data_IF_209149157760
#
_entry.id   IF_209149157760
#
_cell.length_a   1.000
_cell.length_b   1.000
_cell.length_c   1.000
_cell.angle_alpha   90.00
_cell.angle_beta   90.00
_cell.angle_gamma   90.00
#
_symmetry.space_group_name_H-M   'P 1'
#
loop_
_entity.id
_entity.type
_entity.pdbx_description
1 polymer ?
#
# COMPACT_ATOMS: atom_id res chain seq x y z
N UNK A 1 -18.05 16.80 6.19
CA UNK A 1 -18.28 17.95 5.46
C UNK A 1 -18.55 18.86 5.87
N UNK A 2 -19.95 18.78 6.38
CA UNK A 2 -21.10 20.00 6.37
C UNK A 2 -20.61 20.69 7.86
N UNK A 3 -19.76 19.89 8.65
CA UNK A 3 -19.65 20.70 10.22
C UNK A 3 -18.21 21.48 9.74
N UNK A 4 -17.75 21.48 8.82
CA UNK A 4 -16.32 21.88 8.62
C UNK A 4 -16.44 22.95 7.33
N UNK A 5 -17.65 23.03 6.83
CA UNK A 5 -18.53 24.25 5.80
C UNK A 5 -17.55 23.39 4.16
N UNK A 6 -17.06 22.21 4.51
CA UNK A 6 -16.76 21.78 2.48
C UNK A 6 -17.54 21.20 1.96
N UNK A 7 -17.67 22.40 0.83
CA UNK A 7 -18.87 21.44 0.03
C UNK A 7 -18.47 20.49 -1.03
N UNK A 8 -17.20 20.09 -1.41
CA UNK A 8 -16.72 19.10 -1.85
C UNK A 8 -15.03 18.93 -1.07
N UNK A 9 -14.47 17.31 -1.24
CA UNK A 9 -13.65 17.38 -1.00
C UNK A 9 -12.69 16.17 -1.51
N UNK A 10 -11.92 15.82 -1.73
CA UNK A 10 -10.57 14.55 -2.15
C UNK A 10 -11.14 13.73 -1.12
N UNK A 11 -11.17 12.66 -1.56
CA UNK A 11 -11.33 10.91 -0.06
C UNK A 11 -10.70 10.03 -0.56
N UNK A 12 -9.83 9.82 -0.15
CA UNK A 12 -9.09 8.11 -0.30
C UNK A 12 -9.35 7.23 1.26
N UNK A 13 -9.79 6.16 0.37
CA UNK A 13 -10.20 4.90 1.64
C UNK A 13 -8.70 3.73 0.91
N UNK A 14 -8.07 3.73 1.85
CA UNK A 14 -7.85 2.33 2.04
C UNK A 14 -8.06 0.90 2.72
N UNK A 15 -8.42 -0.23 2.36
CA UNK A 15 -9.23 -1.34 3.21
C UNK A 15 -10.84 -0.55 3.15
N UNK A 16 -10.89 -0.87 4.32
CA UNK A 16 -12.12 -0.74 4.32
C UNK A 16 -12.63 0.55 4.73
N UNK A 17 -11.55 1.63 4.72
CA UNK A 17 -12.20 3.02 4.28
C UNK A 17 -12.17 3.28 2.98
N UNK A 18 -11.75 2.56 2.10
CA UNK A 18 -12.21 2.30 0.76
C UNK A 18 -13.68 2.04 0.14
N UNK A 19 -14.16 0.94 0.87
CA UNK A 19 -15.17 0.60 1.49
C UNK A 19 -16.20 1.93 1.31
N UNK A 20 -15.94 2.13 2.61
CA UNK A 20 -16.65 4.02 3.21
C UNK A 20 -16.41 5.13 1.95
N UNK A 21 -15.14 5.23 1.64
CA UNK A 21 -15.27 6.22 0.10
C UNK A 21 -16.00 5.77 -0.48
N UNK A 22 -16.13 4.49 -1.30
CA UNK A 22 -17.32 4.02 -2.68
C UNK A 22 -18.14 4.18 -1.93
N UNK A 23 -18.80 4.01 -0.90
CA UNK A 23 -20.23 4.51 -0.24
C UNK A 23 -20.94 5.83 -0.16
N UNK A 24 -19.42 6.66 -0.16
CA UNK A 24 -19.79 7.94 0.07
C UNK A 24 -20.11 8.36 -1.71
N UNK A 25 -19.26 8.23 -2.40
CA UNK A 25 -19.02 8.42 -3.34
C UNK A 25 -20.06 7.52 -4.53
N UNK A 26 -20.57 6.99 -4.40
CA UNK A 26 -21.87 6.39 -5.02
C UNK A 26 -23.61 7.14 -4.55
N UNK A 27 -23.03 7.73 -3.27
CA UNK A 27 -24.16 8.20 -2.61
C UNK A 27 -24.35 9.74 -3.05
N UNK A 28 -23.20 10.39 -2.90
CA UNK A 28 -23.04 11.99 -3.01
C UNK A 28 -21.58 12.33 -3.62
N UNK A 29 -22.14 11.93 -5.06
CA UNK A 29 -20.88 11.71 -6.50
C UNK A 29 -20.67 13.68 -6.53
N UNK A 30 -21.12 14.57 -6.18
CA UNK A 30 -21.42 15.83 -6.26
C UNK A 30 -20.20 16.29 -5.28
N UNK A 31 -20.04 15.46 -4.31
CA UNK A 31 -19.43 15.88 -3.19
C UNK A 31 -18.05 15.52 -3.31
N UNK A 32 -17.73 14.38 -3.71
CA UNK A 32 -16.05 14.67 -4.48
C UNK A 32 -15.81 14.80 -5.22
N UNK A 33 -14.72 15.64 -5.66
CA UNK A 33 -13.91 16.02 -6.17
C UNK A 33 -13.07 14.83 -6.91
N UNK A 34 -12.66 14.16 -6.01
CA UNK A 34 -11.49 12.84 -6.62
C UNK A 34 -11.51 11.92 -5.61
N UNK A 35 -11.46 10.64 -6.29
CA UNK A 35 -11.20 9.30 -5.30
C UNK A 35 -10.09 8.41 -5.85
N UNK A 36 -9.58 8.00 -4.16
CA UNK A 36 -8.60 6.96 -4.58
C UNK A 36 -8.76 6.12 -3.54
N UNK A 37 -8.91 5.13 -4.19
CA UNK A 37 -9.56 3.53 -4.14
C UNK A 37 -7.94 2.87 -3.17
N UNK A 38 -7.32 2.13 -2.17
CA UNK A 38 -5.93 1.39 -2.27
C UNK A 38 -7.12 0.15 -1.13
N UNK A 39 -6.20 -0.73 -1.95
CA UNK A 39 -6.50 -2.36 -1.39
C UNK A 39 -8.18 -2.44 -0.92
N UNK A 40 -8.89 -2.20 -1.59
CA UNK A 40 -10.09 -2.07 -1.26
C UNK A 40 -10.79 -3.58 -2.08
N UNK A 41 -12.31 -3.64 -1.92
CA UNK A 41 -13.52 -4.19 -2.55
C UNK A 41 -14.45 -3.18 -3.08
N UNK A 42 -15.75 -3.96 -3.81
CA UNK A 42 -16.86 -3.21 -4.03
C UNK A 42 -17.66 -3.92 -3.43
N UNK A 43 -17.62 -5.24 -3.41
CA UNK A 43 -18.70 -6.38 -2.47
C UNK A 43 -19.35 -6.49 -4.05
N UNK A 44 -20.51 -7.50 -3.96
CA UNK A 44 -21.41 -7.60 -4.99
C UNK A 44 -20.87 -8.85 -5.72
N UNK A 45 -21.05 -8.46 -6.70
CA UNK A 45 -20.72 -8.80 -8.28
C UNK A 45 -19.22 -8.55 -8.49
N UNK A 46 -18.82 -7.11 -8.04
CA UNK A 46 -17.29 -6.70 -8.12
C UNK A 46 -16.60 -7.42 -7.20
N UNK A 47 -16.94 -8.48 -6.51
CA UNK A 47 -16.12 -9.48 -5.43
C UNK A 47 -16.16 -8.73 -3.53
N UNK A 48 -16.41 -9.23 -3.42
CA UNK A 48 -16.38 -9.51 -1.83
C UNK A 48 -14.62 -9.40 -1.50
N UNK A 49 -14.25 -8.36 0.25
CA UNK A 49 -12.84 -9.00 0.24
C UNK A 49 -13.56 -10.22 0.92
N UNK A 50 -12.10 -10.76 1.79
CA UNK A 50 -11.58 -11.58 2.51
C UNK A 50 -12.37 -11.58 3.59
N UNK A 51 -13.29 -12.54 4.26
CA UNK A 51 -14.32 -12.83 5.05
C UNK A 51 -13.43 -12.94 6.77
N UNK A 52 -13.35 -11.67 6.87
CA UNK A 52 -12.70 -11.43 8.11
C UNK A 52 -13.37 -11.49 9.71
N UNK A 53 -14.67 -11.61 9.48
CA UNK A 53 -15.58 -11.79 9.93
C UNK A 53 -15.30 -13.65 10.94
N UNK A 54 -15.20 -14.03 9.92
CA UNK A 54 -14.49 -15.78 10.30
C UNK A 54 -13.79 -16.11 11.02
N UNK A 55 -12.76 -15.07 11.23
CA UNK A 55 -11.62 -15.16 11.79
C UNK A 55 -12.27 -14.59 13.18
N UNK A 56 -13.43 -14.59 14.01
CA UNK A 56 -13.89 -14.17 15.14
C UNK A 56 -13.65 -15.23 15.82
N UNK A 57 -13.23 -15.04 17.25
CA UNK A 57 -13.40 -16.53 18.18
C UNK A 57 -11.92 -17.41 17.42
N UNK A 58 -11.47 -17.17 16.79
CA UNK A 58 -10.12 -18.11 16.54
C UNK A 58 -8.99 -17.29 17.61
N UNK A 59 -8.07 -18.28 18.54
CA UNK A 59 -7.21 -18.83 19.04
C UNK A 59 -6.24 -17.13 18.52
N UNK A 60 -5.80 -16.62 19.40
CA UNK A 60 -4.64 -15.64 18.93
C UNK A 60 -3.31 -15.98 18.10
N UNK A 61 -2.78 -17.23 17.99
CA UNK A 61 -2.06 -18.04 17.58
C UNK A 61 -2.40 -18.07 16.06
N UNK A 62 -3.70 -18.62 15.83
CA UNK A 62 -4.30 -19.27 14.69
C UNK A 62 -4.48 -18.31 14.51
N UNK A 63 -5.62 -16.91 14.45
CA UNK A 63 -5.96 -15.66 13.88
C UNK A 63 -4.16 -15.13 13.45
N UNK A 64 -3.30 -14.98 13.90
CA UNK A 64 -2.01 -14.45 13.76
C UNK A 64 -1.72 -14.96 12.80
N UNK A 65 -1.61 -16.59 12.52
CA UNK A 65 -0.81 -17.06 11.45
C UNK A 65 -1.79 -17.10 10.45
N UNK A 66 -2.80 -16.93 9.93
CA UNK A 66 -3.99 -16.70 9.11
C UNK A 66 -4.01 -15.33 8.66
N UNK A 67 -3.85 -14.33 9.44
CA UNK A 67 -3.21 -13.04 8.74
C UNK A 67 -2.60 -12.81 8.30
N UNK A 68 -1.20 -12.89 8.70
CA UNK A 68 0.11 -13.39 8.21
C UNK A 68 0.23 -13.65 6.83
N UNK A 69 -0.83 -14.29 6.81
CA UNK A 69 -0.86 -14.88 5.21
C UNK A 69 -1.90 -14.43 4.28
N UNK A 70 -2.87 -13.81 4.66
CA UNK A 70 -3.76 -13.31 3.80
C UNK A 70 -3.24 -11.67 3.66
N UNK A 71 -2.38 -11.32 4.90
CA UNK A 71 -2.10 -9.53 4.51
C UNK A 71 -1.18 -9.90 3.75
N UNK A 72 0.06 -10.60 3.26
CA UNK A 72 0.64 -10.77 2.24
C UNK A 72 1.08 -12.39 2.01
N UNK A 73 0.44 -12.42 0.58
CA UNK A 73 0.89 -14.11 0.27
C UNK A 73 2.02 -15.24 0.15
N UNK A 74 2.93 -13.96 -0.11
CA UNK A 74 4.30 -14.34 0.21
C UNK A 74 4.89 -14.86 1.37
N UNK A 75 4.12 -14.48 2.21
CA UNK A 75 4.37 -14.42 4.42
C UNK A 75 4.24 -15.75 5.04
N UNK A 76 4.96 -16.64 3.61
CA UNK A 76 5.37 -17.83 4.33
C UNK A 76 6.79 -18.56 4.95
N UNK A 77 6.94 -19.57 5.79
CA UNK A 77 7.82 -19.59 6.75
C UNK A 77 9.77 -19.49 5.83
N UNK A 78 9.52 -19.89 4.87
CA UNK A 78 10.63 -20.03 3.75
C UNK A 78 10.73 -18.67 3.50
N UNK A 79 9.95 -17.43 3.40
CA UNK A 79 10.27 -16.07 2.59
C UNK A 79 10.23 -15.49 3.97
N UNK A 80 10.05 -15.62 5.28
CA UNK A 80 10.32 -15.06 6.44
C UNK A 80 11.50 -15.21 7.16
N UNK A 81 12.11 -16.35 6.81
CA UNK A 81 13.26 -16.81 7.11
C UNK A 81 14.62 -15.98 6.46
N UNK A 82 14.26 -15.91 5.21
CA UNK A 82 14.95 -15.26 4.33
C UNK A 82 14.97 -13.38 3.89
N UNK A 83 14.02 -12.94 4.53
CA UNK A 83 13.63 -11.22 4.58
C UNK A 83 13.40 -10.74 5.67
N UNK A 84 14.41 -10.05 6.52
CA UNK A 84 14.25 -9.59 7.42
C UNK A 84 12.87 -8.44 7.52
N UNK A 85 13.01 -7.76 6.74
CA UNK A 85 11.66 -6.49 6.69
C UNK A 85 10.43 -7.30 7.10
N UNK A 86 10.62 -7.75 6.08
CA UNK A 86 8.98 -9.12 5.92
C UNK A 86 9.02 -9.54 7.11
N UNK A 87 9.69 -10.51 7.80
CA UNK A 87 9.68 -10.61 9.51
C UNK A 87 9.47 -9.83 10.74
N UNK A 88 10.03 -8.47 10.25
CA UNK A 88 9.35 -7.34 10.95
C UNK A 88 8.26 -6.76 10.81
N UNK A 89 7.80 -6.79 9.48
CA UNK A 89 5.99 -6.37 9.30
C UNK A 89 5.06 -7.66 9.53
N UNK A 90 5.55 -8.77 9.40
CA UNK A 90 4.67 -9.76 10.09
C UNK A 90 5.16 -10.11 11.42
N UNK A 91 5.67 -9.74 12.64
CA UNK A 91 6.00 -10.10 13.54
C UNK A 91 5.36 -8.41 14.28
N UNK A 92 5.45 -7.27 13.57
CA UNK A 92 4.45 -6.15 13.94
C UNK A 92 2.71 -6.20 14.18
N UNK A 93 2.89 -7.45 13.03
CA UNK A 93 1.11 -7.42 12.72
C UNK A 93 0.73 -8.45 13.76
N UNK A 94 1.35 -9.40 14.14
CA UNK A 94 1.33 -10.40 15.34
C UNK A 94 1.08 -9.48 16.78
N UNK A 95 2.14 -8.60 16.61
CA UNK A 95 2.57 -8.12 18.28
C UNK A 95 0.73 -6.97 18.31
N UNK A 96 0.37 -6.93 17.21
CA UNK A 96 -1.01 -5.72 17.28
C UNK A 96 -1.97 -6.50 17.88
N UNK A 97 -2.12 -7.46 17.27
CA UNK A 97 -3.22 -8.56 17.94
C UNK A 97 -3.14 -8.98 19.54
N UNK A 98 -2.15 -9.09 20.13
CA UNK A 98 -1.44 -9.01 21.61
C UNK A 98 -2.12 -8.13 22.66
N UNK A 99 -1.95 -6.77 21.88
CA UNK A 99 -2.45 -5.51 22.49
C UNK A 99 -3.87 -5.71 23.19
N UNK A 100 -3.89 -5.50 24.68
CA UNK A 100 -5.42 -5.91 24.92
C UNK A 100 -6.22 -4.22 24.56
N UNK A 101 -7.64 -4.35 24.13
CA UNK A 101 -8.60 -3.50 23.50
C UNK A 101 -9.81 -2.92 24.68
N UNK A 102 -10.19 -2.22 24.59
CA UNK A 102 -11.21 -1.70 25.85
C UNK A 102 -12.15 -1.92 24.72
N UNK A 103 -13.64 -2.34 25.74
CA UNK A 103 -14.68 -2.57 25.52
C UNK A 103 -15.39 -1.62 24.55
N UNK A 104 -14.95 -0.42 23.77
CA UNK A 104 -15.57 0.25 23.14
C UNK A 104 -14.20 0.44 21.95
N UNK A 105 -13.63 -0.12 21.87
CA UNK A 105 -13.07 -0.67 21.02
C UNK A 105 -13.22 -1.90 19.82
N UNK A 106 -13.33 -3.35 21.07
CA UNK A 106 -14.12 -4.17 20.57
C UNK A 106 -15.49 -4.08 19.46
N UNK A 107 -16.04 -3.00 20.24
CA UNK A 107 -17.54 -2.96 19.88
C UNK A 107 -17.14 -2.62 18.41
N UNK A 108 -16.21 -1.38 18.76
CA UNK A 108 -16.36 -0.76 16.87
C UNK A 108 -15.92 -1.79 16.32
N UNK A 109 -14.39 -2.55 16.34
CA UNK A 109 -14.10 -3.80 15.32
C UNK A 109 -15.21 -4.45 15.05
N UNK A 110 -16.78 -4.84 16.16
CA UNK A 110 -17.60 -5.66 15.39
C UNK A 110 -18.72 -5.19 14.95
N UNK A 111 -18.61 -3.32 15.06
CA UNK A 111 -19.25 -2.77 14.17
C UNK A 111 -19.18 -2.71 12.34
N UNK A 112 -17.36 -2.19 12.44
CA UNK A 112 -17.00 -2.62 11.68
C UNK A 112 -17.06 -3.63 10.58
N UNK A 113 -16.55 -5.19 11.13
CA UNK A 113 -16.64 -5.95 10.80
C UNK A 113 -18.19 -6.28 10.08
N UNK A 114 -18.86 -5.50 10.87
CA UNK A 114 -20.75 -6.40 10.30
C UNK A 114 -21.03 -5.43 9.14
N UNK A 115 -20.73 -3.96 9.21
CA UNK A 115 -20.72 -3.37 8.05
C UNK A 115 -19.98 -3.68 6.64
N UNK A 116 -18.87 -4.28 7.28
CA UNK A 116 -17.88 -5.22 6.12
C UNK A 116 -18.56 -6.25 5.16
N UNK A 117 -19.31 -7.06 6.15
CA UNK A 117 -19.61 -8.53 5.44
C UNK A 117 -20.69 -7.90 5.00
N UNK A 118 -21.94 -7.14 4.80
CA UNK A 118 -22.69 -6.61 3.94
C UNK A 118 -22.53 -5.71 2.87
N UNK A 119 -21.16 -5.25 2.68
CA UNK A 119 -20.91 -4.18 1.66
C UNK A 119 -21.06 -4.38 0.35
N UNK A 120 -22.25 -3.64 -0.21
CA UNK A 120 -21.51 -3.79 -1.47
C UNK A 120 -22.54 -2.73 -2.40
N UNK A 121 -21.65 -2.41 -3.66
CA UNK A 121 -21.68 -1.00 -4.33
C UNK A 121 -21.46 -1.47 -5.49
N UNK A 122 -21.55 -2.43 -6.32
CA UNK A 122 -21.07 -2.78 -7.50
C UNK A 122 -21.74 -2.32 -8.63
N UNK A 123 -23.41 -2.89 -8.40
CA UNK A 123 -23.72 -2.03 -9.17
C UNK A 123 -24.13 -0.60 -9.31
N UNK A 124 -23.83 0.50 -8.13
CA UNK A 124 -23.56 1.49 -8.46
C UNK A 124 -22.36 2.11 -8.44
N UNK A 125 -21.09 1.60 -8.95
CA UNK A 125 -20.32 2.46 -8.81
C UNK A 125 -19.88 2.90 -10.32
N UNK A 126 -20.57 2.74 -11.45
CA UNK A 126 -21.10 3.87 -12.57
C UNK A 126 -21.40 5.27 -12.10
N UNK A 127 -22.06 5.17 -10.80
CA UNK A 127 -22.08 6.54 -10.40
C UNK A 127 -21.36 7.43 -10.07
N UNK A 128 -19.86 6.77 -9.76
CA UNK A 128 -18.90 7.81 -9.70
C UNK A 128 -18.37 8.49 -11.02
N UNK A 129 -18.66 9.70 -11.09
CA UNK A 129 -18.34 10.72 -11.94
C UNK A 129 -17.14 11.44 -11.99
N UNK A 130 -16.41 11.20 -10.84
CA UNK A 130 -15.29 11.89 -10.39
C UNK A 130 -13.89 10.96 -11.06
N UNK A 131 -12.78 11.66 -11.32
CA UNK A 131 -11.75 11.22 -11.56
C UNK A 131 -10.66 9.78 -9.99
N UNK A 132 -10.71 8.58 -10.61
CA UNK A 132 -10.29 7.83 -9.62
C UNK A 132 -9.44 7.01 -9.98
N UNK A 133 -8.84 6.64 -8.98
CA UNK A 133 -7.39 5.94 -8.94
C UNK A 133 -7.58 4.92 -8.29
N UNK A 134 -7.45 3.61 -8.23
CA UNK A 134 -7.73 2.21 -7.55
C UNK A 134 -6.54 1.59 -7.77
N UNK A 135 -6.09 1.43 -6.79
CA UNK A 135 -4.56 0.72 -6.53
C UNK A 135 -4.75 -0.58 -5.71
N UNK A 136 -3.53 -1.90 -6.05
CA UNK A 136 -4.08 -3.12 -5.50
C UNK A 136 -2.12 -3.51 -5.17
N UNK A 137 -1.95 -4.33 -4.05
CA UNK A 137 -0.91 -4.72 -4.02
C UNK A 137 -1.09 -6.12 -4.64
N UNK A 138 -0.19 -6.51 -5.30
CA UNK A 138 0.08 -8.22 -6.04
C UNK A 138 -0.59 -9.51 -5.32
N UNK A 139 -0.04 -9.43 -4.13
CA UNK A 139 0.10 -10.25 -3.43
C UNK A 139 -0.99 -9.88 -2.22
N UNK A 140 -1.84 -9.15 -1.99
CA UNK A 140 -2.74 -9.05 -0.98
C UNK A 140 -3.86 -10.22 -1.01
N UNK A 141 -4.15 -10.96 -0.05
CA UNK A 141 -5.27 -12.30 0.45
C UNK A 141 -6.44 -11.65 1.10
N UNK A 142 -6.52 -10.27 1.69
CA UNK A 142 -7.73 -9.81 1.61
C UNK A 142 -8.47 -8.77 1.10
N UNK A 143 -7.76 -8.22 0.39
CA UNK A 143 -8.40 -7.64 -1.43
C UNK A 143 -7.61 -8.05 -2.32
N UNK A 144 -8.20 -9.21 -3.07
CA UNK A 144 -7.44 -9.80 -3.91
C UNK A 144 -7.20 -8.39 -5.64
N UNK A 145 -6.67 -8.67 -5.77
CA UNK A 145 -6.00 -7.21 -7.16
C UNK A 145 -7.38 -7.56 -8.34
N UNK A 146 -8.16 -9.04 -8.58
CA UNK A 146 -9.26 -8.70 -8.78
C UNK A 146 -10.14 -8.21 -8.15
N UNK A 147 -10.57 -7.43 -7.21
CA UNK A 147 -11.44 -6.90 -6.61
C UNK A 147 -11.09 -5.28 -7.38
N UNK A 148 -10.10 -5.02 -7.39
CA UNK A 148 -9.38 -3.61 -7.78
C UNK A 148 -9.50 -3.57 -9.15
N UNK A 149 -9.27 -4.85 -9.96
CA UNK A 149 -9.43 -4.54 -11.44
C UNK A 149 -11.40 -4.65 -11.65
N UNK A 150 -11.92 -5.31 -10.50
CA UNK A 150 -13.37 -5.23 -10.97
C UNK A 150 -13.58 -3.78 -10.63
N UNK A 151 -13.12 -2.91 -9.64
CA UNK A 151 -13.98 -1.59 -9.17
C UNK A 151 -13.43 -1.12 -10.00
N UNK A 152 -12.42 -1.15 -10.89
CA UNK A 152 -11.62 -0.12 -12.33
C UNK A 152 -12.75 -0.27 -13.47
N UNK A 153 -12.81 -1.57 -13.62
CA UNK A 153 -13.78 -1.98 -14.91
C UNK A 153 -15.26 -0.87 -14.81
N UNK A 154 -15.38 -1.16 -13.56
CA UNK A 154 -16.67 -0.17 -13.08
C UNK A 154 -16.93 0.85 -13.15
N UNK A 155 -16.23 1.61 -13.03
CA UNK A 155 -16.40 3.64 -12.44
C UNK A 155 -15.84 4.23 -14.06
N UNK A 156 -16.31 4.60 -14.90
CA UNK A 156 -16.16 5.78 -16.02
C UNK A 156 -14.70 6.61 -15.87
N UNK A 157 -13.83 6.17 -16.48
CA UNK A 157 -12.73 6.65 -16.88
C UNK A 157 -11.34 6.41 -15.48
N UNK A 158 -11.62 5.24 -14.55
CA UNK A 158 -10.66 4.92 -13.49
C UNK A 158 -9.40 4.35 -14.20
N UNK A 159 -8.54 4.88 -13.69
CA UNK A 159 -7.22 3.86 -13.59
C UNK A 159 -6.73 3.09 -12.38
N UNK A 160 -6.57 2.23 -12.90
CA UNK A 160 -5.30 0.63 -12.02
C UNK A 160 -4.49 1.41 -12.05
N UNK A 161 -3.47 0.53 -10.80
CA UNK A 161 -1.75 0.52 -10.59
C UNK A 161 -1.95 -0.68 -9.52
N UNK A 162 -1.09 -1.46 -9.96
CA UNK A 162 -0.64 -2.48 -9.11
C UNK A 162 0.79 -2.12 -8.61
N UNK A 163 0.99 -2.80 -7.57
CA UNK A 163 2.25 -2.78 -6.76
C UNK A 163 2.89 -3.90 -6.20
N UNK A 164 4.31 -3.78 -5.70
CA UNK A 164 4.84 -5.13 -5.29
C UNK A 164 4.28 -5.02 -4.35
N UNK A 165 3.75 -6.44 -2.96
CA UNK A 165 3.70 -5.84 -1.48
C UNK A 165 2.20 -6.72 -1.61
N UNK A 166 1.87 -7.31 0.02
CA UNK A 166 -0.05 -8.06 0.46
C UNK A 166 -0.57 -6.03 0.65
N UNK A 167 -1.72 -6.23 1.31
CA UNK A 167 -2.62 -5.77 1.80
C UNK A 167 -2.36 -4.44 1.86
N UNK A 168 -1.50 -3.74 2.86
CA UNK A 168 -0.59 -2.46 2.78
C UNK A 168 0.57 -2.30 2.63
N UNK A 169 0.65 -3.02 1.09
CA UNK A 169 1.64 -2.24 -0.08
C UNK A 169 2.09 -1.14 0.05
N UNK A 170 1.36 -0.10 0.32
CA UNK A 170 1.95 1.13 0.68
C UNK A 170 2.76 1.48 1.57
N UNK A 171 2.43 1.06 3.12
CA UNK A 171 3.52 0.94 4.01
C UNK A 171 4.95 1.09 3.76
N UNK A 172 5.14 -0.07 2.73
CA UNK A 172 6.71 -0.79 2.01
C UNK A 172 7.20 0.17 1.24
N UNK A 173 6.62 2.05 0.73
CA UNK A 173 6.51 2.66 -0.31
C UNK A 173 6.69 4.12 0.50
N UNK A 174 5.69 3.90 1.67
CA UNK A 174 5.79 5.62 2.73
C UNK A 174 6.89 5.44 3.65
N UNK A 175 7.35 4.03 4.17
CA UNK A 175 8.70 4.16 5.14
C UNK A 175 9.62 4.18 4.50
N UNK A 176 10.42 5.61 4.60
CA UNK A 176 11.94 5.83 3.71
C UNK A 176 12.55 4.16 3.81
N UNK A 177 12.73 3.59 2.84
CA UNK A 177 13.71 2.25 2.65
C UNK A 177 14.88 2.41 3.37
N UNK A 178 15.40 2.02 4.26
CA UNK A 178 16.86 2.05 4.97
C UNK A 178 17.58 1.27 3.94
N UNK A 179 18.72 1.70 3.11
CA UNK A 179 20.27 1.47 2.86
C UNK A 179 19.86 -0.26 2.70
N UNK A 180 19.73 -1.06 3.87
CA UNK A 180 19.86 -2.27 4.31
C UNK A 180 18.87 -3.26 3.50
N UNK A 181 17.25 -2.36 3.38
CA UNK A 181 16.37 -3.25 2.51
C UNK A 181 16.08 -2.49 1.25
N UNK A 182 17.14 -1.26 0.77
CA UNK A 182 17.07 -0.87 -0.49
C UNK A 182 18.06 -2.42 -1.29
N UNK A 183 19.21 -2.29 -0.46
CA UNK A 183 20.62 -3.54 -0.97
C UNK A 183 19.59 -5.21 -1.17
N UNK A 184 19.33 -5.43 -0.12
CA UNK A 184 18.23 -6.56 0.12
C UNK A 184 17.36 -6.66 -0.99
N UNK A 185 16.57 -5.82 -1.49
CA UNK A 185 15.62 -6.15 -2.40
C UNK A 185 16.08 -5.86 -4.07
N UNK A 186 17.53 -5.30 -4.19
CA UNK A 186 18.27 -5.03 -5.52
C UNK A 186 18.81 -6.38 -5.60
N UNK A 187 19.42 -7.04 -4.77
CA UNK A 187 20.23 -8.35 -4.77
C UNK A 187 19.42 -9.66 -4.76
N UNK A 188 18.16 -9.34 -4.61
CA UNK A 188 17.43 -10.41 -4.54
C UNK A 188 16.57 -10.46 -5.92
N UNK A 189 16.13 -9.20 -6.03
CA UNK A 189 15.81 -9.01 -7.83
C UNK A 189 16.35 -9.99 -8.62
N UNK A 190 17.69 -9.11 -8.44
CA UNK A 190 19.05 -9.56 -9.67
C UNK A 190 19.36 -10.93 -9.38
N UNK A 191 18.57 -12.13 -8.47
CA UNK A 191 18.94 -13.36 -8.35
C UNK A 191 20.11 -13.15 -8.13
N UNK A 192 21.06 -12.53 -7.17
CA UNK A 192 22.26 -12.82 -6.74
C UNK A 192 22.52 -13.26 -5.64
N UNK A 193 23.57 -13.95 -5.00
CA UNK A 193 23.66 -14.43 -3.90
C UNK A 193 24.72 -13.07 -3.30
N UNK A 194 24.78 -13.40 -1.98
CA UNK A 194 25.30 -12.40 -1.05
C UNK A 194 26.92 -12.57 -1.79
N UNK A 195 27.48 -13.68 -1.97
CA UNK A 195 29.06 -13.95 -2.27
C UNK A 195 29.47 -13.22 -3.29
N UNK A 196 27.92 -13.44 -4.84
CA UNK A 196 28.29 -12.99 -6.07
C UNK A 196 27.68 -11.34 -5.81
N UNK A 197 27.17 -10.94 -5.31
CA UNK A 197 27.07 -9.42 -5.36
C UNK A 197 28.29 -8.89 -5.02
N UNK A 198 28.70 -9.36 -3.92
CA UNK A 198 30.18 -8.68 -3.18
C UNK A 198 30.90 -8.99 -4.24
N UNK A 199 31.84 -10.07 -4.82
CA UNK A 199 32.64 -10.37 -6.07
C UNK A 199 32.13 -9.25 -7.09
N UNK A 200 31.21 -8.96 -7.37
CA UNK A 200 30.91 -8.23 -8.68
C UNK A 200 31.15 -6.49 -8.13
N UNK A 201 30.97 -6.13 -6.53
CA UNK A 201 31.01 -4.77 -6.64
C UNK A 201 32.49 -5.16 -6.26
N UNK A 202 33.32 -5.66 -5.77
CA UNK A 202 34.70 -5.22 -5.56
C UNK A 202 34.90 -5.34 -3.73
N UNK A 203 34.11 -6.03 -2.84
CA UNK A 203 33.93 -5.79 -1.67
C UNK A 203 33.60 -6.95 -1.25
N UNK A 204 33.92 -7.56 0.48
CA UNK A 204 33.68 -8.44 1.11
C UNK A 204 32.34 -9.04 1.11
N UNK A 205 31.97 -10.28 1.43
CA UNK A 205 31.06 -11.01 1.32
C UNK A 205 30.47 -10.34 2.47
N UNK A 206 31.50 -10.56 3.82
CA UNK A 206 30.76 -9.90 5.13
C UNK A 206 30.30 -8.64 4.79
N UNK A 207 31.23 -7.80 4.14
CA UNK A 207 30.37 -6.63 3.92
C UNK A 207 29.10 -5.90 4.01
N UNK A 208 28.35 -7.20 2.83
CA UNK A 208 27.41 -7.04 2.25
C UNK A 208 26.35 -7.54 3.13
N UNK A 209 27.03 -8.84 4.00
CA UNK A 209 26.09 -9.48 5.17
C UNK A 209 25.93 -8.09 6.55
N UNK A 210 26.53 -7.41 6.23
CA UNK A 210 26.43 -6.14 7.20
C UNK A 210 25.77 -5.19 6.98
N UNK A 211 25.68 -4.63 5.80
CA UNK A 211 24.64 -3.53 5.17
C UNK A 211 23.43 -4.62 5.19
N UNK A 212 23.12 -5.38 4.36
CA UNK A 212 21.81 -5.89 3.95
C UNK A 212 21.47 -6.55 5.75
N UNK A 213 22.22 -6.55 6.59
CA UNK A 213 21.58 -6.04 8.34
C UNK A 213 21.28 -5.08 8.71
N UNK A 214 21.62 -3.91 8.65
CA UNK A 214 21.79 -3.20 9.02
C UNK A 214 22.93 -2.51 9.84
N UNK A 215 23.84 -3.67 10.06
CA UNK A 215 24.49 -3.30 11.36
C UNK A 215 25.91 -2.04 11.04
N UNK A 216 26.04 -2.12 9.52
CA UNK A 216 26.70 -1.37 8.73
C UNK A 216 26.02 -0.55 7.91
N UNK A 217 26.17 0.86 7.80
CA UNK A 217 25.68 1.85 7.00
C UNK A 217 26.61 1.90 5.58
N UNK A 218 26.29 1.41 3.87
CA UNK A 218 27.16 2.19 3.22
C UNK A 218 27.11 3.31 2.87
N UNK A 219 28.35 3.64 2.47
CA UNK A 219 28.67 5.19 2.06
C UNK A 219 27.83 5.48 0.84
N UNK A 220 27.33 6.35 0.16
CA UNK A 220 26.24 6.73 -0.92
C UNK A 220 27.01 6.18 -1.79
N UNK A 221 28.03 5.97 -2.48
CA UNK A 221 28.80 5.82 -2.86
C UNK A 221 28.62 3.99 -3.04
N UNK A 222 29.10 3.53 -2.16
CA UNK A 222 28.87 2.27 -1.62
C UNK A 222 27.47 1.73 -2.31
N UNK A 223 26.36 2.64 -1.75
CA UNK A 223 25.50 1.88 -1.88
C UNK A 223 24.35 2.20 -3.71
N UNK A 224 25.70 3.43 -4.27
CA UNK A 224 24.86 3.39 -5.81
C UNK A 224 25.70 2.24 -6.90
N UNK A 225 27.02 1.85 -6.33
CA UNK A 225 27.87 1.08 -6.96
C UNK A 225 26.76 -0.33 -6.44
N UNK A 226 26.15 -0.42 -5.84
CA UNK A 226 25.38 -1.99 -4.75
C UNK A 226 24.85 -2.22 -5.96
N UNK A 227 23.86 -0.94 -6.02
CA UNK A 227 22.59 -0.90 -6.83
C UNK A 227 22.55 -1.06 -8.37
N UNK A 228 23.50 -0.28 -8.55
CA UNK A 228 24.19 -0.66 -10.26
C UNK A 228 23.87 -2.02 -10.67
N UNK A 229 25.05 -2.76 -9.85
CA UNK A 229 25.20 -4.18 -10.05
C UNK A 229 24.33 -5.00 -9.69
N UNK A 230 23.10 -4.46 -9.65
CA UNK A 230 21.87 -5.28 -9.35
C UNK A 230 20.97 -4.89 -10.32
N UNK A 231 21.62 -3.82 -11.20
CA UNK A 231 20.24 -3.50 -12.41
C UNK A 231 19.75 -2.52 -11.62
N UNK A 232 20.05 -1.30 -10.80
CA UNK A 232 18.98 -0.67 -10.24
C UNK A 232 19.82 0.71 -10.51
N UNK A 233 19.86 1.86 -10.63
CA UNK A 233 19.61 3.42 -10.61
C UNK A 233 19.49 4.29 -9.56
N UNK A 234 20.27 5.23 -8.85
CA UNK A 234 19.88 6.00 -8.27
C UNK A 234 19.66 6.71 -8.45
N UNK A 235 18.87 8.17 -7.79
CA UNK A 235 18.58 9.08 -7.99
C UNK A 235 18.10 10.03 -7.07
N UNK A 236 19.20 11.00 -6.28
CA UNK A 236 19.88 11.52 -5.31
C UNK A 236 19.11 13.30 -5.35
N UNK A 237 18.63 13.42 -4.19
CA UNK A 237 18.27 14.28 -4.33
C UNK A 237 18.26 15.08 -2.86
N UNK A 238 19.03 16.53 -3.00
CA UNK A 238 18.97 16.57 -1.23
C UNK A 238 17.87 17.58 -0.94
N UNK A 239 17.01 17.34 0.26
CA UNK A 239 16.35 18.33 0.93
C UNK A 239 16.45 18.96 2.14
N UNK A 240 15.99 20.46 2.54
CA UNK A 240 16.73 20.83 3.30
C UNK A 240 15.45 20.65 4.73
N UNK A 241 16.61 20.01 5.44
CA UNK A 241 15.89 19.48 6.69
C UNK A 241 16.22 20.36 7.96
N UNK A 242 14.42 21.03 8.02
CA UNK A 242 13.95 21.99 9.48
C UNK A 242 13.03 20.94 10.38
N UNK A 243 13.09 21.51 11.91
CA UNK A 243 12.03 19.95 12.47
C UNK A 243 10.82 20.16 12.22
N UNK A 244 9.82 21.37 11.51
CA UNK A 244 8.95 22.11 11.39
C UNK A 244 8.44 20.76 9.65
N UNK A 245 9.21 20.10 9.52
CA UNK A 245 9.65 18.79 8.49
C UNK A 245 8.66 18.06 9.15
N UNK A 246 8.43 17.50 10.23
CA UNK A 246 7.90 16.12 10.25
C UNK A 246 6.31 16.56 10.42
N UNK A 247 5.95 17.24 10.80
CA UNK A 247 4.08 17.79 11.07
C UNK A 247 3.96 18.15 9.32
N UNK A 248 4.97 19.07 8.77
CA UNK A 248 4.72 19.24 7.51
C UNK A 248 4.90 18.30 7.12
N UNK A 249 5.89 17.05 7.25
CA UNK A 249 5.54 15.78 6.74
C UNK A 249 4.30 15.12 6.36
N UNK A 250 3.82 15.02 7.39
CA UNK A 250 2.57 14.28 7.04
C UNK A 250 1.20 15.64 6.55
N UNK A 251 1.31 17.02 6.85
CA UNK A 251 0.92 17.75 6.01
C UNK A 251 1.41 17.81 4.49
N UNK A 252 2.60 17.52 3.73
CA UNK A 252 2.59 17.57 2.40
C UNK A 252 2.63 15.96 1.82
N UNK A 253 2.58 14.73 2.57
CA UNK A 253 1.90 13.41 2.21
C UNK A 253 0.80 13.44 1.92
N UNK A 254 -0.44 14.53 3.02
CA UNK A 254 -1.37 14.46 2.79
C UNK A 254 -1.55 15.62 2.10
N UNK A 255 -1.18 16.83 1.74
CA UNK A 255 -1.28 17.88 0.48
C UNK A 255 -0.66 17.47 -1.10
N UNK A 256 0.44 16.59 -1.03
CA UNK A 256 1.16 15.76 -1.68
C UNK A 256 -0.10 15.12 -2.29
N UNK A 257 -1.00 14.71 -1.54
CA UNK A 257 -2.20 13.82 -2.11
C UNK A 257 -3.06 14.02 -2.11
N UNK A 258 -3.20 15.38 -1.88
CA UNK A 258 -4.47 16.70 -2.08
C UNK A 258 -4.11 17.22 -3.28
N UNK A 259 -2.22 17.76 -3.78
CA UNK A 259 -1.92 18.45 -4.54
C UNK A 259 -2.29 17.52 -6.15
N UNK A 260 -1.69 16.46 -5.81
CA UNK A 260 -1.93 14.84 -6.95
C UNK A 260 -3.62 15.11 -7.30
N UNK A 261 -4.47 15.09 -5.39
CA UNK A 261 -6.27 15.79 -6.12
C UNK A 261 -6.69 16.98 -6.37
N UNK A 262 -5.79 17.88 -6.75
CA UNK A 262 -6.25 19.13 -6.64
C UNK A 262 -5.24 19.33 -8.62
N UNK A 263 -4.56 18.58 -9.08
CA UNK A 263 -3.22 18.66 -10.06
C UNK A 263 -4.22 17.64 -11.06
N UNK A 264 -5.09 16.65 -11.02
CA UNK A 264 -6.03 15.82 -11.53
C UNK A 264 -6.88 16.60 -12.15
N UNK A 265 -7.10 16.82 -13.56
CA UNK A 265 -8.16 17.60 -14.50
C UNK A 265 -9.50 17.90 -13.53
N UNK A 266 -9.60 18.99 -14.14
CA UNK A 266 -11.26 19.22 -13.72
C UNK A 266 -11.58 19.22 -14.88
N UNK A 267 -12.36 18.24 -15.76
CA UNK A 267 -12.90 17.86 -16.86
C UNK A 267 -12.21 17.93 -18.06
N UNK A 268 -11.31 17.41 -18.75
CA UNK A 268 -11.09 17.56 -20.05
C UNK A 268 -11.82 16.17 -20.79
N UNK A 269 -12.37 16.09 -21.48
CA UNK A 269 -12.45 15.25 -22.49
C UNK A 269 -11.53 14.95 -23.29
N UNK A 270 -11.37 13.62 -22.61
CA UNK A 270 -9.95 12.78 -23.61
C UNK A 270 -8.41 13.23 -23.19
N UNK A 271 -7.88 14.27 -21.79
CA UNK A 271 -6.55 13.64 -21.76
C UNK A 271 -5.83 12.99 -20.56
N UNK A 272 -4.74 11.98 -21.36
CA UNK A 272 -4.65 11.19 -20.40
C UNK A 272 -4.05 11.62 -19.59
N UNK A 273 -4.50 11.09 -18.08
CA UNK A 273 -4.55 12.01 -16.74
C UNK A 273 -2.92 10.79 -16.44
N UNK A 274 -2.34 11.66 -15.65
CA UNK A 274 -0.85 10.55 -15.42
C UNK A 274 -0.39 10.78 -13.92
N UNK A 275 -0.98 9.26 -13.82
CA UNK A 275 -0.41 9.62 -12.04
C UNK A 275 1.09 9.13 -12.12
N UNK A 276 1.39 9.33 -10.91
CA UNK A 276 2.94 9.43 -9.97
C UNK A 276 2.66 8.12 -9.71
N UNK A 277 4.20 7.63 -10.93
CA UNK A 277 4.93 5.97 -10.63
C UNK A 277 5.33 5.80 -9.49
N UNK A 278 4.69 5.14 -8.13
CA UNK A 278 5.01 4.32 -7.21
C UNK A 278 6.67 3.20 -7.99
N UNK A 279 7.70 3.07 -7.06
CA UNK A 279 8.21 2.14 -7.72
C UNK A 279 7.64 0.56 -8.21
N UNK A 280 8.40 -0.22 -9.18
CA UNK A 280 7.64 -1.09 -9.20
C UNK A 280 5.98 -1.53 -9.41
N UNK A 281 5.74 -0.50 -9.62
CA UNK A 281 4.23 -0.07 -10.29
C UNK A 281 3.55 -0.50 -11.44
N UNK A 282 3.12 -1.40 -12.02
CA UNK A 282 2.42 -1.73 -13.70
C UNK A 282 1.01 -1.03 -14.03
N UNK A 283 1.38 0.15 -14.95
CA UNK A 283 -0.23 0.74 -15.34
C UNK A 283 -0.29 -0.17 -16.26
N UNK A 284 -1.80 -0.69 -15.95
CA UNK A 284 -2.76 -1.17 -16.91
C UNK A 284 -3.94 -0.51 -17.25
N UNK A 285 -3.75 0.60 -18.51
CA UNK A 285 -5.23 1.17 -18.61
C UNK A 285 -6.07 0.04 -19.13
N UNK A 286 -7.38 -0.03 -19.11
CA UNK A 286 -8.23 -0.50 -19.24
C UNK A 286 -9.16 -0.48 -20.12
#
# INVERSE_FOLDING_TARGET
>A
LDHVGWDKCIVIGISFGGMVAQEFAVTFPERVEKLVLLCTSAGGDAGASYPLHENVGLDPATRGAKMRTIFDTRFTDDFLANDKFAAAMAKMLADRELVAKSDDVLRGEAMQLEARRHHDVASRLGNITCPTLVTAGRYDGIAPVANSEAIAAQIPGAELRTYEGGHLFIRMYADGMNAAAIITSARTRARLSKRELARRVGTSPAAIVEYESGRRSPTIDSLDMILRVCGVDIALSFVDRSETERLEKCGRDLAAVLELADSLPKRVPNADVQWPLLPGSRAVRL
#
